data_IF_547771264801
#
_entry.id   IF_547771264801
#
_cell.length_a   1.000
_cell.length_b   1.000
_cell.length_c   1.000
_cell.angle_alpha   90.00
_cell.angle_beta   90.00
_cell.angle_gamma   90.00
#
_symmetry.space_group_name_H-M   'P 1'
#
loop_
_entity.id
_entity.type
_entity.pdbx_description
1 polymer ?
#
# COMPACT_ATOMS: atom_id res chain seq x y z
N UNK A 1 -16.03 -17.56 31.66
CA UNK A 1 -15.85 -18.34 29.94
C UNK A 1 -14.74 -17.20 29.78
N UNK A 2 -13.71 -17.79 29.26
CA UNK A 2 -12.76 -17.58 28.64
C UNK A 2 -13.19 -17.24 26.76
N UNK A 3 -13.25 -16.47 26.04
CA UNK A 3 -13.15 -16.20 25.04
C UNK A 3 -12.26 -17.62 24.14
N UNK A 4 -13.25 -18.25 23.32
CA UNK A 4 -11.96 -19.38 22.40
C UNK A 4 -11.18 -19.23 21.22
N UNK A 5 -9.89 -19.65 21.28
CA UNK A 5 -9.05 -19.79 20.64
C UNK A 5 -9.47 -20.66 19.18
N UNK A 6 -10.04 -19.63 18.09
CA UNK A 6 -10.25 -20.38 16.75
C UNK A 6 -9.12 -20.92 16.02
N UNK A 7 -9.08 -22.11 15.75
CA UNK A 7 -7.30 -22.70 15.03
C UNK A 7 -7.69 -21.77 13.28
N UNK A 8 -6.93 -20.73 13.33
CA UNK A 8 -6.22 -20.38 11.91
C UNK A 8 -6.19 -21.69 10.96
N UNK A 9 -6.82 -22.21 9.91
CA UNK A 9 -5.98 -22.74 9.18
C UNK A 9 -4.80 -22.00 8.64
N UNK A 10 -3.77 -23.08 8.04
CA UNK A 10 -2.93 -22.29 7.71
C UNK A 10 -2.60 -22.28 6.27
N UNK A 11 -2.90 -20.85 5.97
CA UNK A 11 -2.72 -21.40 4.31
C UNK A 11 -1.15 -21.57 3.83
N UNK A 12 -0.31 -22.08 2.99
CA UNK A 12 1.03 -21.62 2.95
C UNK A 12 1.14 -20.30 2.30
N UNK A 13 1.83 -19.83 3.05
CA UNK A 13 2.85 -18.60 2.70
C UNK A 13 3.14 -18.77 1.05
N UNK A 14 2.56 -17.88 0.28
CA UNK A 14 3.24 -18.13 -1.28
C UNK A 14 4.07 -16.64 -1.15
N UNK A 15 4.96 -16.89 -1.14
CA UNK A 15 6.50 -16.11 -1.08
C UNK A 15 6.31 -15.57 -3.25
N UNK A 16 5.39 -14.66 -3.65
CA UNK A 16 5.71 -14.06 -4.99
C UNK A 16 7.24 -13.31 -4.79
N UNK A 17 7.81 -13.73 -5.55
CA UNK A 17 9.45 -13.52 -6.02
C UNK A 17 9.02 -11.93 -7.47
N UNK A 18 8.90 -10.44 -6.33
CA UNK A 18 9.14 -10.15 -7.73
C UNK A 18 10.30 -9.27 -8.18
N UNK A 19 11.33 -9.88 -9.08
CA UNK A 19 12.36 -8.96 -9.06
C UNK A 19 12.13 -7.91 -10.15
N UNK A 20 12.58 -6.64 -9.22
CA UNK A 20 12.52 -5.22 -10.01
C UNK A 20 14.62 -5.38 -10.37
N UNK A 21 14.20 -4.73 -11.55
CA UNK A 21 16.17 -4.69 -12.02
C UNK A 21 15.85 -2.87 -11.18
N UNK A 22 17.13 -2.74 -10.70
CA UNK A 22 17.86 -1.67 -9.70
C UNK A 22 18.65 -1.31 -11.44
N UNK A 23 18.11 -0.11 -11.95
CA UNK A 23 18.72 0.69 -13.05
C UNK A 23 19.09 1.98 -12.28
N UNK A 24 20.94 1.81 -12.30
CA UNK A 24 21.51 2.71 -12.04
C UNK A 24 21.29 4.38 -12.55
N UNK A 25 21.19 5.45 -12.13
CA UNK A 25 21.38 6.90 -12.40
C UNK A 25 22.64 7.03 -13.64
N UNK A 26 22.58 6.90 -14.59
CA UNK A 26 23.46 6.88 -15.95
C UNK A 26 23.95 8.75 -15.43
N UNK A 27 25.28 8.29 -14.91
CA UNK A 27 26.41 9.20 -14.89
C UNK A 27 26.87 9.61 -16.26
N UNK A 28 26.47 11.32 -16.13
CA UNK A 28 26.84 11.85 -17.58
C UNK A 28 28.66 11.84 -17.70
N UNK A 29 29.24 11.07 -18.33
CA UNK A 29 30.32 10.85 -18.63
C UNK A 29 30.87 11.63 -19.81
N UNK A 30 31.45 12.77 -19.45
CA UNK A 30 32.19 14.03 -21.01
C UNK A 30 33.08 13.34 -20.99
N UNK A 31 33.55 13.12 -22.13
CA UNK A 31 34.64 13.68 -22.89
C UNK A 31 36.12 12.68 -23.36
N UNK A 32 36.13 12.59 -24.44
CA UNK A 32 37.31 11.17 -25.10
C UNK A 32 37.31 9.82 -25.21
N UNK A 33 37.25 9.97 -26.67
CA UNK A 33 36.74 8.34 -27.44
C UNK A 33 37.60 7.51 -27.30
N UNK A 34 39.09 7.73 -26.46
CA UNK A 34 39.70 6.79 -26.66
C UNK A 34 39.87 5.74 -25.32
N UNK A 35 39.16 6.52 -24.18
CA UNK A 35 39.01 5.89 -23.09
C UNK A 35 37.63 4.85 -23.31
N UNK A 36 36.96 4.86 -24.57
CA UNK A 36 35.95 4.25 -24.32
C UNK A 36 36.16 2.40 -24.05
N UNK A 37 37.06 2.20 -25.03
CA UNK A 37 36.81 0.15 -24.64
C UNK A 37 37.24 -0.47 -23.83
N UNK A 38 37.99 0.41 -23.03
CA UNK A 38 38.16 -0.85 -21.82
C UNK A 38 37.23 -0.54 -20.61
N UNK A 39 36.62 0.58 -20.77
CA UNK A 39 35.57 0.83 -19.60
C UNK A 39 34.44 -0.03 -20.03
N UNK A 40 34.13 -0.37 -21.00
CA UNK A 40 32.84 -0.72 -21.66
C UNK A 40 33.11 -2.60 -20.99
N UNK A 41 34.14 -3.06 -20.51
CA UNK A 41 34.26 -4.60 -20.21
C UNK A 41 33.91 -4.58 -18.85
N UNK A 42 34.07 -3.82 -17.81
CA UNK A 42 33.67 -3.69 -16.46
C UNK A 42 32.26 -3.70 -15.96
N UNK A 43 31.25 -3.63 -16.50
CA UNK A 43 30.14 -2.99 -16.42
C UNK A 43 29.35 -4.24 -16.60
N UNK A 44 29.80 -5.28 -16.81
CA UNK A 44 28.97 -6.38 -17.15
C UNK A 44 28.13 -7.31 -15.85
N UNK A 45 28.93 -6.94 -14.53
CA UNK A 45 28.65 -8.05 -13.29
C UNK A 45 27.57 -7.12 -12.52
N UNK A 46 26.67 -6.86 -12.59
CA UNK A 46 25.67 -6.14 -10.89
C UNK A 46 24.75 -7.62 -10.90
N UNK A 47 25.41 -7.70 -9.83
CA UNK A 47 24.41 -9.25 -8.90
C UNK A 47 23.36 -8.68 -8.41
N UNK A 48 22.32 -9.79 -9.43
CA UNK A 48 20.94 -9.24 -8.73
C UNK A 48 20.70 -9.60 -7.52
N UNK A 49 20.75 -8.60 -6.79
CA UNK A 49 19.74 -8.73 -5.09
C UNK A 49 18.47 -9.03 -5.37
N UNK A 50 18.31 -9.99 -5.17
CA UNK A 50 16.32 -10.67 -4.86
C UNK A 50 16.28 -9.90 -3.40
N UNK A 51 15.63 -9.41 -3.39
CA UNK A 51 15.60 -8.91 -2.18
C UNK A 51 14.22 -9.80 -1.98
N UNK A 52 14.14 -10.84 -0.83
CA UNK A 52 13.10 -11.77 -0.44
C UNK A 52 11.93 -10.35 0.62
N UNK A 53 11.06 -10.13 -0.33
CA UNK A 53 10.02 -9.16 0.41
C UNK A 53 9.17 -10.30 1.26
N UNK A 54 9.45 -10.79 3.14
CA UNK A 54 7.99 -11.10 3.26
C UNK A 54 6.85 -10.67 3.19
N UNK A 55 6.18 -11.06 2.45
CA UNK A 55 4.59 -10.78 2.36
C UNK A 55 3.70 -11.47 3.33
N UNK A 56 3.65 -10.71 4.24
CA UNK A 56 2.12 -11.09 4.93
C UNK A 56 1.17 -11.05 4.73
N UNK A 57 0.52 -12.37 4.82
CA UNK A 57 -0.84 -12.25 3.76
C UNK A 57 -1.82 -11.61 5.08
N UNK A 58 -2.59 -10.36 4.45
CA UNK A 58 -3.51 -9.63 4.67
C UNK A 58 -4.39 -9.95 4.61
N UNK A 59 -5.56 -10.20 5.98
CA UNK A 59 -7.17 -10.97 5.36
C UNK A 59 -7.88 -9.52 5.52
N UNK A 60 -8.82 -9.19 5.20
CA UNK A 60 -9.65 -7.98 5.00
C UNK A 60 -10.37 -7.97 6.59
N UNK A 61 -11.12 -9.23 7.22
CA UNK A 61 -11.87 -9.71 7.71
C UNK A 61 -11.15 -9.01 8.85
N UNK A 62 -9.99 -10.04 9.75
CA UNK A 62 -8.90 -10.00 10.58
C UNK A 62 -8.28 -8.70 10.91
N UNK A 63 -7.82 -8.37 9.56
CA UNK A 63 -6.41 -7.16 9.58
C UNK A 63 -7.17 -5.75 9.33
N UNK A 64 -7.72 -5.67 8.47
CA UNK A 64 -8.69 -4.74 7.56
C UNK A 64 -9.67 -3.80 8.38
N UNK A 65 -10.74 -4.87 8.56
CA UNK A 65 -11.77 -4.70 9.34
C UNK A 65 -11.89 -3.58 10.93
N UNK A 66 -11.04 -4.39 11.37
CA UNK A 66 -11.11 -3.93 13.12
C UNK A 66 -10.35 -2.14 12.99
N UNK A 67 -10.08 -1.92 12.21
CA UNK A 67 -9.15 -0.78 12.23
C UNK A 67 -10.65 0.15 11.58
N UNK A 68 -10.95 0.08 10.49
CA UNK A 68 -12.16 0.73 9.97
C UNK A 68 -13.08 0.53 10.77
N UNK A 69 -13.53 -0.29 11.67
CA UNK A 69 -14.49 -0.24 12.88
C UNK A 69 -14.66 0.58 14.02
N UNK A 70 -13.14 0.87 14.11
CA UNK A 70 -12.59 1.73 15.31
C UNK A 70 -12.62 3.37 15.13
N UNK A 71 -12.13 3.80 13.83
CA UNK A 71 -12.07 5.17 13.37
C UNK A 71 -12.64 5.43 11.96
N UNK A 72 -13.40 4.56 11.25
CA UNK A 72 -13.91 5.27 9.93
C UNK A 72 -15.59 4.85 9.90
N UNK A 73 -15.98 3.52 10.03
CA UNK A 73 -17.22 3.47 10.27
C UNK A 73 -18.48 4.58 10.35
N UNK A 74 -18.24 5.23 12.06
CA UNK A 74 -18.64 6.78 12.43
C UNK A 74 -19.40 7.57 11.41
N UNK A 75 -18.53 8.06 10.18
CA UNK A 75 -18.68 8.58 9.48
C UNK A 75 -19.33 7.79 8.32
N UNK A 76 -18.43 6.86 7.84
CA UNK A 76 -18.25 5.68 6.77
C UNK A 76 -19.33 4.17 6.55
N UNK A 77 -20.21 4.58 7.48
CA UNK A 77 -20.48 3.05 7.93
C UNK A 77 -22.50 3.14 7.39
N UNK A 78 -22.83 2.16 7.96
CA UNK A 78 -24.42 1.77 7.54
C UNK A 78 -25.59 2.83 7.97
N UNK A 79 -25.21 3.89 9.18
CA UNK A 79 -25.85 4.91 9.68
C UNK A 79 -25.24 6.23 8.95
N UNK A 80 -24.37 6.42 8.81
CA UNK A 80 -23.69 7.84 7.71
C UNK A 80 -22.94 6.84 6.78
N UNK A 81 -22.90 7.73 5.39
CA UNK A 81 -22.31 7.20 4.40
C UNK A 81 -22.09 8.89 4.27
N UNK A 82 -20.94 9.34 4.18
CA UNK A 82 -20.14 10.34 4.11
C UNK A 82 -19.44 10.69 2.44
N UNK A 83 -20.16 11.21 1.59
CA UNK A 83 -19.86 11.23 -0.04
C UNK A 83 -20.11 9.74 -0.39
N UNK A 84 -20.63 9.39 0.05
CA UNK A 84 -21.24 7.81 -0.56
C UNK A 84 -20.75 6.78 -0.26
N UNK A 85 -19.83 7.18 0.80
CA UNK A 85 -18.59 6.10 0.89
C UNK A 85 -19.05 5.04 2.43
N UNK A 86 -18.37 3.60 1.48
CA UNK A 86 -19.01 2.85 2.58
C UNK A 86 -17.88 2.10 3.16
N UNK A 87 -17.23 1.89 3.73
CA UNK A 87 -15.87 1.41 5.00
C UNK A 87 -16.34 -0.26 5.69
N UNK A 88 -17.70 -0.32 5.83
CA UNK A 88 -18.11 -1.78 6.46
C UNK A 88 -17.95 -2.63 5.54
N UNK A 89 -17.49 -3.10 4.50
CA UNK A 89 -17.47 -4.10 3.90
C UNK A 89 -16.58 -3.72 2.58
N UNK A 90 -15.46 -4.92 2.36
CA UNK A 90 -14.40 -4.82 1.33
C UNK A 90 -15.12 -4.39 -0.26
N UNK A 91 -16.43 -5.11 -0.45
CA UNK A 91 -17.01 -4.86 -1.64
C UNK A 91 -17.49 -3.24 -1.48
N UNK A 92 -18.28 -2.93 -0.51
CA UNK A 92 -18.72 -1.42 -0.80
C UNK A 92 -17.07 -0.18 -0.77
N UNK A 93 -16.23 -0.67 -0.30
CA UNK A 93 -14.90 0.18 -0.14
C UNK A 93 -14.28 0.15 -1.30
N UNK A 94 -14.41 -1.14 -2.16
CA UNK A 94 -13.94 -0.87 -3.67
C UNK A 94 -14.76 0.34 -4.58
N UNK A 95 -16.26 0.27 -3.90
CA UNK A 95 -17.40 0.50 -4.73
C UNK A 95 -16.98 2.13 -4.89
N UNK A 96 -16.40 2.78 -3.94
CA UNK A 96 -16.18 4.16 -3.43
C UNK A 96 -17.35 4.80 -3.21
N UNK A 97 -16.88 6.07 -3.52
CA UNK A 97 -18.04 7.27 -3.43
C UNK A 97 -18.35 7.42 -4.05
N UNK A 98 -19.29 9.37 -3.83
CA UNK A 98 -19.53 10.10 -5.16
C UNK A 98 -18.38 11.45 -5.62
N UNK A 99 -17.06 10.98 -5.10
CA UNK A 99 -16.35 12.18 -5.68
C UNK A 99 -16.21 12.05 -6.84
N UNK A 100 -16.28 10.78 -7.53
CA UNK A 100 -15.85 10.03 -9.03
C UNK A 100 -13.99 9.27 -8.46
N UNK A 101 -13.29 9.78 -7.91
CA UNK A 101 -12.16 9.16 -7.84
C UNK A 101 -12.20 7.57 -7.06
N UNK A 102 -10.85 7.02 -7.88
CA UNK A 102 -10.61 5.67 -7.38
C UNK A 102 -10.37 5.58 -5.99
N UNK A 103 -11.55 5.39 -4.63
CA UNK A 103 -11.00 5.45 -3.25
C UNK A 103 -9.93 4.28 -3.20
N UNK A 104 -9.70 2.77 -3.60
CA UNK A 104 -8.92 2.22 -3.80
C UNK A 104 -8.71 1.73 -4.92
N UNK A 105 -7.45 1.33 -4.92
CA UNK A 105 -6.78 0.90 -6.32
C UNK A 105 -5.88 -0.59 -6.08
N UNK A 106 -6.90 -1.70 -6.32
CA UNK A 106 -6.31 -2.94 -6.23
C UNK A 106 -4.82 -3.25 -6.58
N UNK A 107 -3.85 -3.47 -6.03
CA UNK A 107 -2.62 -3.55 -6.08
C UNK A 107 -1.84 -1.89 -5.67
N UNK A 108 -1.59 -1.09 -5.91
CA UNK A 108 -1.67 0.29 -5.75
C UNK A 108 -2.04 1.43 -4.99
N UNK A 109 -1.20 0.91 -3.44
CA UNK A 109 -1.97 1.69 -2.17
C UNK A 109 -1.32 3.26 -2.56
N UNK A 110 -0.45 3.35 -3.15
CA UNK A 110 0.02 4.99 -3.72
C UNK A 110 -1.04 5.33 -4.25
N UNK A 111 -1.54 5.40 -4.88
CA UNK A 111 -2.51 5.40 -6.20
C UNK A 111 -4.05 5.86 -5.66
N UNK A 112 -4.10 5.45 -4.24
CA UNK A 112 -5.24 4.95 -3.81
C UNK A 112 -5.88 6.68 -3.15
N UNK A 113 -7.26 6.92 -3.51
CA UNK A 113 -7.36 8.31 -3.26
C UNK A 113 -7.58 7.74 -1.17
N UNK A 114 -7.84 6.74 -0.47
CA UNK A 114 -8.03 7.06 0.78
C UNK A 114 -6.53 6.69 1.61
N UNK A 115 -5.63 6.48 1.05
CA UNK A 115 -4.07 6.70 1.37
C UNK A 115 -3.78 7.95 1.81
N UNK A 116 -4.30 8.70 0.22
CA UNK A 116 -4.23 10.27 0.09
C UNK A 116 -4.73 11.16 1.46
N UNK A 117 -6.13 10.66 1.73
CA UNK A 117 -6.91 11.00 2.42
C UNK A 117 -6.39 10.86 4.00
N UNK A 118 -5.05 9.87 4.39
CA UNK A 118 -4.67 9.23 5.36
C UNK A 118 -3.05 10.24 5.59
N UNK A 119 -2.80 10.43 4.63
CA UNK A 119 -1.44 11.17 4.86
C UNK A 119 -1.05 12.60 4.61
N UNK A 120 -2.02 12.88 3.94
CA UNK A 120 -1.92 14.60 3.69
C UNK A 120 -2.11 15.37 5.16
N UNK A 121 -1.36 16.12 4.57
CA UNK A 121 -1.02 17.42 5.88
C UNK A 121 -1.99 18.69 6.35
N UNK A 122 -3.24 18.76 5.28
CA UNK A 122 -3.86 19.58 5.03
C UNK A 122 -5.28 18.99 6.03
N UNK A 123 -5.29 19.34 7.23
CA UNK A 123 -6.61 18.86 8.49
C UNK A 123 -7.49 19.22 8.28
N UNK A 124 -8.63 19.94 7.21
CA UNK A 124 -9.36 19.41 6.50
C UNK A 124 -9.60 19.13 5.68
N UNK A 125 -8.81 18.01 5.44
CA UNK A 125 -9.30 16.83 4.17
C UNK A 125 -8.68 16.00 4.45
N UNK A 126 -7.95 15.75 5.91
CA UNK A 126 -7.52 14.80 6.37
C UNK A 126 -8.47 13.76 7.62
N UNK A 127 -8.22 12.35 7.24
CA UNK A 127 -9.49 11.66 7.58
C UNK A 127 -8.11 10.73 8.98
N UNK A 128 -9.42 10.87 10.34
CA UNK A 128 -10.26 11.05 10.82
C UNK A 128 -9.68 12.31 10.96
N UNK A 129 -11.46 13.33 10.68
CA UNK A 129 -11.37 14.81 10.70
C UNK A 129 -10.78 14.97 12.49
N UNK A 130 -10.12 15.86 12.10
CA UNK A 130 -10.39 16.95 14.23
C UNK A 130 -9.42 15.44 14.86
N UNK A 131 -9.47 14.32 14.56
CA UNK A 131 -8.19 13.54 15.04
C UNK A 131 -6.92 13.15 15.05
N UNK A 132 -6.01 12.59 15.99
CA UNK A 132 -4.72 12.51 15.64
C UNK A 132 -4.27 11.35 14.77
N UNK A 133 -3.66 11.63 13.38
CA UNK A 133 -3.37 10.84 12.63
C UNK A 133 -3.40 9.17 13.33
N UNK A 134 -3.47 7.99 12.23
CA UNK A 134 -3.53 6.73 12.41
C UNK A 134 -1.94 6.46 12.81
N UNK A 135 -2.27 5.51 13.56
CA UNK A 135 -0.36 4.77 14.11
C UNK A 135 0.53 4.60 12.57
N UNK A 136 1.16 4.31 12.94
CA UNK A 136 2.39 3.56 11.26
C UNK A 136 2.01 2.28 10.97
N UNK A 137 1.84 1.48 11.89
CA UNK A 137 1.83 -0.05 12.35
C UNK A 137 0.19 -0.03 11.52
#
# INVERSE_FOLDING_TARGET
MPPGVIAGTTHPRSAHVVCRVAVPPAFAVAGNAVLMAVSFLVLSAVPAVCSAEDTVDIEFDRDVRPIFMQHCIDCHGPETAESALRLDSAKAALQGGDSGETVISPGNASGSHLIERLTTTDAELRMPPGDEPLSDD
#
